data_IF_399859852381
#
_entry.id   IF_399859852381
#
_cell.length_a   1.000
_cell.length_b   1.000
_cell.length_c   1.000
_cell.angle_alpha   90.00
_cell.angle_beta   90.00
_cell.angle_gamma   90.00
#
_symmetry.space_group_name_H-M   'P 1'
#
loop_
_entity.id
_entity.type
_entity.pdbx_description
1 polymer ?
#
# COMPACT_ATOMS: atom_id res chain seq x y z
N UNK A 1 -12.47 35.92 -0.84
CA UNK A 1 -11.61 34.90 -2.41
C UNK A 1 -11.84 33.52 -1.63
N UNK A 2 -12.74 32.83 -2.35
CA UNK A 2 -12.86 31.34 -2.14
C UNK A 2 -11.74 30.69 -2.70
N UNK A 3 -10.75 30.04 -2.06
CA UNK A 3 -9.36 29.30 -2.43
C UNK A 3 -9.80 28.08 -2.84
N UNK A 4 -10.98 27.83 -3.07
CA UNK A 4 -11.54 26.70 -3.32
C UNK A 4 -10.70 25.50 -4.74
N UNK A 5 -10.44 26.40 -5.26
CA UNK A 5 -9.85 26.04 -6.55
C UNK A 5 -8.67 25.91 -6.90
N UNK A 6 -7.54 26.13 -5.55
CA UNK A 6 -6.45 26.73 -5.30
C UNK A 6 -5.78 24.77 -5.64
N UNK A 7 -5.21 24.79 -7.08
CA UNK A 7 -4.78 23.44 -7.55
C UNK A 7 -3.04 23.74 -6.86
N UNK A 8 -2.54 22.80 -6.34
CA UNK A 8 -1.02 22.53 -6.09
C UNK A 8 -0.26 21.76 -7.34
N UNK A 9 0.49 22.03 -7.38
CA UNK A 9 1.88 21.00 -8.70
C UNK A 9 2.19 20.31 -7.62
N UNK A 10 2.35 18.52 -8.20
CA UNK A 10 3.33 17.74 -7.69
C UNK A 10 4.01 16.77 -9.44
N UNK A 11 4.65 16.15 -9.12
CA UNK A 11 5.62 15.34 -9.90
C UNK A 11 4.61 14.57 -10.32
N UNK A 12 3.49 14.41 -10.50
CA UNK A 12 2.25 13.66 -10.90
C UNK A 12 1.12 14.50 -11.66
N UNK A 13 1.39 15.52 -11.64
CA UNK A 13 0.14 16.58 -12.32
C UNK A 13 -0.34 17.51 -10.68
N UNK A 14 -1.37 18.78 -11.20
CA UNK A 14 -1.97 19.44 -10.03
C UNK A 14 -3.03 18.63 -9.16
N UNK A 15 -3.23 18.57 -7.74
CA UNK A 15 -3.81 18.47 -6.70
C UNK A 15 -4.55 19.47 -6.07
N UNK A 16 -6.09 19.04 -5.82
CA UNK A 16 -6.39 20.33 -4.88
C UNK A 16 -5.98 20.49 -3.49
N UNK A 17 -5.91 21.90 -2.65
CA UNK A 17 -5.79 21.95 -1.90
C UNK A 17 -5.98 21.11 -0.58
N UNK A 18 -7.31 21.05 -0.98
CA UNK A 18 -8.27 19.91 0.10
C UNK A 18 -7.62 18.32 -0.04
N UNK A 19 -7.18 17.85 -0.79
CA UNK A 19 -6.67 17.10 -1.15
C UNK A 19 -5.28 16.90 -0.14
N UNK A 20 -3.99 18.01 -0.33
CA UNK A 20 -3.02 18.09 0.54
C UNK A 20 -3.39 18.21 2.24
N UNK A 21 -4.33 18.65 2.06
CA UNK A 21 -4.80 18.94 3.83
C UNK A 21 -5.37 17.52 4.86
N UNK A 22 -5.42 16.85 3.62
CA UNK A 22 -5.83 15.25 4.29
C UNK A 22 -5.14 14.86 4.21
N UNK A 23 -4.35 14.76 3.23
CA UNK A 23 -2.60 14.05 3.40
C UNK A 23 -1.71 14.04 4.14
N UNK A 24 -2.00 15.38 4.84
CA UNK A 24 -0.90 15.66 5.70
C UNK A 24 -1.21 15.44 7.07
N UNK A 25 -2.42 15.04 6.76
CA UNK A 25 -3.04 14.48 8.58
C UNK A 25 -2.50 12.46 8.61
N UNK A 26 -2.45 11.97 7.44
CA UNK A 26 -1.99 10.65 7.49
C UNK A 26 -0.88 10.43 8.05
N UNK A 27 -0.93 9.72 9.10
CA UNK A 27 -0.10 8.73 10.35
C UNK A 27 -0.13 7.11 10.15
N UNK A 28 -0.74 6.57 9.27
CA UNK A 28 -0.72 5.42 8.75
C UNK A 28 -1.45 5.08 7.57
N UNK A 29 -0.45 4.62 5.90
CA UNK A 29 -1.02 4.17 5.04
C UNK A 29 -1.21 3.03 5.18
N UNK A 30 -2.43 1.81 4.67
CA UNK A 30 -2.81 0.63 4.39
C UNK A 30 -2.92 0.46 3.09
N UNK A 31 -2.64 -0.80 2.55
CA UNK A 31 -2.17 -1.04 0.89
C UNK A 31 -2.99 -2.62 1.27
N UNK A 32 -3.60 -2.89 -0.15
CA UNK A 32 -3.91 -3.89 -0.83
C UNK A 32 -2.43 -4.72 -1.60
N UNK A 33 -2.43 -5.77 -1.66
CA UNK A 33 -1.83 -6.48 -2.70
C UNK A 33 -1.81 -6.46 -4.03
N UNK A 34 -2.70 -7.61 -3.93
CA UNK A 34 -3.35 -8.16 -5.50
C UNK A 34 -4.54 -5.93 -6.60
N UNK A 35 -3.49 -5.88 -7.78
CA UNK A 35 -4.01 -5.23 -8.20
C UNK A 35 -3.31 -3.42 -7.52
N UNK A 36 -2.84 -3.52 -6.27
CA UNK A 36 -2.32 -1.99 -5.77
C UNK A 36 -0.91 -2.29 -5.72
N UNK A 37 -0.04 -3.34 -5.02
CA UNK A 37 1.23 -3.76 -4.87
C UNK A 37 1.55 -4.29 -6.45
N UNK A 38 0.76 -4.55 -6.57
CA UNK A 38 0.96 -5.77 -8.21
C UNK A 38 -0.40 -5.33 -9.34
N UNK A 39 0.26 -5.60 -9.96
CA UNK A 39 -0.59 -5.32 -11.30
C UNK A 39 -2.50 -6.38 -11.54
N UNK A 40 -2.36 -7.47 -10.41
CA UNK A 40 -3.30 -7.88 -9.88
C UNK A 40 -2.76 -9.44 -10.90
N UNK A 41 -1.96 -9.38 -11.24
CA UNK A 41 -1.85 -11.30 -11.95
C UNK A 41 -1.07 -12.12 -10.74
N UNK A 42 -1.46 -13.00 -11.06
CA UNK A 42 -1.00 -14.38 -9.84
C UNK A 42 -0.50 -15.80 -11.30
N UNK A 43 0.52 -15.59 -11.35
CA UNK A 43 1.52 -16.80 -11.33
C UNK A 43 1.69 -18.12 -10.75
N UNK A 44 0.65 -19.34 -11.46
CA UNK A 44 0.81 -20.28 -10.89
C UNK A 44 2.08 -21.39 -11.74
N UNK A 45 2.05 -22.18 -11.09
CA UNK A 45 3.06 -23.28 -11.98
C UNK A 45 2.64 -24.81 -11.66
N UNK A 46 3.24 -25.62 -12.27
CA UNK A 46 2.40 -26.79 -12.14
C UNK A 46 2.70 -27.84 -11.34
N UNK A 47 3.80 -27.42 -10.28
CA UNK A 47 4.16 -28.08 -9.52
C UNK A 47 3.45 -26.99 -7.96
N UNK A 48 2.44 -26.51 -7.93
CA UNK A 48 2.40 -25.63 -6.55
C UNK A 48 2.83 -24.22 -6.35
N UNK A 49 3.52 -23.75 -7.20
CA UNK A 49 4.74 -22.43 -6.94
C UNK A 49 3.24 -21.48 -7.41
N UNK A 50 3.34 -20.36 -6.28
CA UNK A 50 2.99 -19.27 -6.89
C UNK A 50 3.90 -17.75 -6.76
N UNK A 51 3.63 -17.20 -7.89
CA UNK A 51 4.56 -16.12 -7.93
C UNK A 51 4.11 -14.43 -8.04
N UNK A 52 4.41 -13.60 -7.91
CA UNK A 52 3.94 -12.28 -7.67
C UNK A 52 5.17 -11.49 -8.16
N UNK A 53 5.06 -10.50 -8.69
CA UNK A 53 5.54 -9.61 -8.89
C UNK A 53 5.09 -8.14 -8.21
N UNK A 54 6.47 -7.44 -7.90
CA UNK A 54 6.16 -6.04 -6.88
C UNK A 54 6.94 -4.92 -7.65
N UNK A 55 6.59 -3.70 -7.54
CA UNK A 55 7.40 -2.70 -7.63
C UNK A 55 8.61 -2.34 -7.09
N UNK A 56 9.87 -2.12 -7.69
CA UNK A 56 10.72 -1.70 -6.62
C UNK A 56 10.42 -0.09 -6.32
N UNK A 57 9.69 0.98 -7.50
CA UNK A 57 9.88 2.19 -7.18
C UNK A 57 8.77 2.41 -5.63
N UNK A 58 7.86 1.34 -5.90
CA UNK A 58 7.17 1.45 -4.50
C UNK A 58 7.90 0.60 -3.16
N UNK A 59 8.72 0.20 -3.14
CA UNK A 59 9.34 -0.41 -2.40
C UNK A 59 10.18 0.99 -1.54
N UNK A 60 10.57 1.68 -2.89
CA UNK A 60 11.32 2.69 -2.42
C UNK A 60 10.42 3.82 -1.61
N UNK A 61 9.16 4.30 -1.98
CA UNK A 61 7.33 4.99 -1.39
C UNK A 61 7.49 4.28 -0.12
N UNK A 62 7.54 2.90 0.13
CA UNK A 62 7.19 2.64 1.58
C UNK A 62 8.29 2.76 2.50
N UNK A 63 9.37 2.60 1.77
CA UNK A 63 10.75 2.84 3.10
C UNK A 63 10.62 4.49 3.61
N UNK A 64 10.45 5.42 2.89
CA UNK A 64 10.29 6.69 2.64
C UNK A 64 9.39 7.06 3.60
N UNK A 65 7.85 6.41 3.41
CA UNK A 65 7.18 6.99 4.28
C UNK A 65 7.25 6.00 5.85
N UNK A 66 8.24 4.85 6.07
CA UNK A 66 8.49 4.46 7.28
C UNK A 66 9.43 5.30 7.71
N UNK A 67 10.12 5.68 7.13
CA UNK A 67 11.28 6.43 7.91
C UNK A 67 11.14 7.73 8.43
N UNK A 68 9.70 8.23 7.82
CA UNK A 68 9.05 9.45 8.02
C UNK A 68 8.20 9.40 8.89
N UNK A 69 7.87 8.29 9.39
CA UNK A 69 7.16 8.13 10.39
C UNK A 69 5.76 7.94 10.16
N UNK A 70 5.29 7.44 9.36
CA UNK A 70 3.78 7.09 8.48
C UNK A 70 4.22 5.46 8.38
N UNK A 71 3.71 4.78 9.41
CA UNK A 71 3.59 3.26 9.74
C UNK A 71 2.62 2.81 8.22
N UNK A 72 3.26 2.12 7.94
CA UNK A 72 2.33 1.02 7.11
C UNK A 72 1.89 -0.02 7.15
N UNK A 73 0.93 -0.55 6.77
CA UNK A 73 -0.04 -1.66 6.82
C UNK A 73 -0.39 -2.69 5.68
N UNK A 74 -0.28 -3.73 5.41
CA UNK A 74 -0.60 -4.62 4.08
C UNK A 74 -1.87 -5.31 4.85
N UNK A 75 -3.00 -5.22 4.27
CA UNK A 75 -4.45 -6.17 4.07
C UNK A 75 -4.61 -6.74 3.04
N UNK A 76 -4.56 -7.85 2.97
CA UNK A 76 -4.96 -8.49 1.96
C UNK A 76 -5.73 -10.01 2.07
N UNK A 77 -6.52 -10.24 0.89
CA UNK A 77 -7.64 -11.71 0.90
C UNK A 77 -6.83 -12.49 1.03
N UNK A 78 -5.61 -12.31 -0.03
CA UNK A 78 -4.66 -13.74 0.29
C UNK A 78 -4.02 -13.67 1.23
N UNK A 79 -3.01 -15.32 1.55
CA UNK A 79 -2.14 -16.05 1.64
C UNK A 79 -1.46 -16.53 1.15
N UNK A 80 -0.02 -15.66 1.38
CA UNK A 80 1.19 -16.42 0.42
C UNK A 80 2.41 -16.27 1.26
N UNK A 81 3.37 -17.21 1.51
CA UNK A 81 4.89 -16.42 2.24
C UNK A 81 5.11 -15.24 1.28
N UNK A 82 5.24 -15.32 0.16
CA UNK A 82 6.00 -14.46 -0.83
C UNK A 82 5.78 -13.04 -0.12
N UNK A 83 4.31 -12.43 -0.10
CA UNK A 83 3.99 -11.23 0.81
C UNK A 83 4.55 -11.07 2.06
N UNK A 84 4.91 -12.47 3.08
CA UNK A 84 5.64 -12.41 4.53
C UNK A 84 6.94 -11.54 4.11
N UNK A 85 7.44 -12.83 3.18
CA UNK A 85 8.88 -12.14 2.49
C UNK A 85 8.86 -10.32 2.45
N UNK A 86 8.30 -10.02 1.34
CA UNK A 86 8.36 -8.71 0.98
C UNK A 86 8.49 -7.94 1.65
N UNK A 87 7.34 -8.19 2.88
CA UNK A 87 6.99 -7.24 3.86
C UNK A 87 8.17 -7.18 4.86
N UNK A 88 8.93 -8.12 5.23
CA UNK A 88 9.85 -8.69 5.72
C UNK A 88 11.01 -7.48 5.36
N UNK A 89 11.36 -7.68 4.08
CA UNK A 89 12.31 -6.72 2.86
C UNK A 89 12.26 -4.76 2.94
N UNK A 90 10.90 -4.55 3.01
CA UNK A 90 10.43 -3.42 3.43
C UNK A 90 10.24 -3.15 4.85
N UNK A 91 10.45 -4.30 5.74
CA UNK A 91 10.35 -3.50 7.34
C UNK A 91 8.95 -3.29 7.16
N UNK A 92 8.05 -3.35 6.79
CA UNK A 92 6.57 -3.42 7.20
C UNK A 92 6.17 -4.71 8.35
N UNK A 93 5.87 -4.00 9.57
CA UNK A 93 5.20 -5.41 10.57
C UNK A 93 4.30 -5.24 10.47
N UNK A 94 2.81 -4.56 9.91
CA UNK A 94 1.41 -4.53 10.76
C UNK A 94 1.18 -5.59 8.86
N UNK A 95 1.26 -6.91 8.65
CA UNK A 95 0.51 -7.59 8.02
C UNK A 95 -0.61 -9.02 8.41
N UNK A 96 -1.52 -8.26 7.43
CA UNK A 96 -2.94 -9.12 7.66
C UNK A 96 -3.03 -9.95 6.54
N UNK A 97 -3.25 -11.31 6.28
CA UNK A 97 -3.48 -12.08 5.54
C UNK A 97 -4.62 -13.16 5.24
N UNK A 98 -5.74 -13.94 4.56
CA UNK A 98 -6.92 -14.37 4.25
C UNK A 98 -7.78 -13.64 4.73
N UNK A 99 -7.43 -12.18 5.06
CA UNK A 99 -8.96 -11.56 5.37
C UNK A 99 -10.00 -11.15 4.66
N UNK A 100 -11.04 -12.05 5.03
CA UNK A 100 -12.44 -12.19 4.53
C UNK A 100 -13.00 -10.58 4.77
N UNK A 101 -14.12 -9.95 3.73
CA UNK A 101 -15.08 -8.42 4.17
C UNK A 101 -15.20 -8.54 5.32
N UNK A 102 -15.85 -9.36 6.39
CA UNK A 102 -16.34 -9.25 8.13
C UNK A 102 -14.69 -9.13 9.03
N UNK A 103 -13.47 -9.15 8.36
CA UNK A 103 -13.01 -9.08 9.33
C UNK A 103 -11.88 -8.07 8.88
N UNK A 104 -12.36 -6.79 8.69
CA UNK A 104 -11.98 -5.39 8.51
C UNK A 104 -11.80 -4.45 9.69
N UNK A 105 -12.74 -5.23 10.69
CA UNK A 105 -13.48 -4.34 12.20
C UNK A 105 -12.34 -4.93 13.09
N UNK A 106 -11.86 -6.01 13.22
CA UNK A 106 -10.87 -6.06 14.32
C UNK A 106 -9.44 -5.62 13.93
N UNK A 107 -9.10 -5.56 12.58
CA UNK A 107 -7.40 -4.99 12.26
C UNK A 107 -7.27 -4.04 12.56
N UNK A 108 -7.84 -2.60 12.83
CA UNK A 108 -7.65 -1.12 13.32
C UNK A 108 -8.86 -1.01 14.49
#
# INVERSE_FOLDING_TARGET
MNNADAQLATCYGPVSQAFVDRAAKIRLLILDVDGVLSDGLIYMGNHGEELKAFNVRDGYGIRCALTSGIEVAIITGRKAKLVEDRCQTLGITHLYQGSRTSCWRSAI
#
